data_IF_531477296129
#
_entry.id   IF_531477296129
#
_cell.length_a   1.000
_cell.length_b   1.000
_cell.length_c   1.000
_cell.angle_alpha   90.00
_cell.angle_beta   90.00
_cell.angle_gamma   90.00
#
_symmetry.space_group_name_H-M   'P 1'
#
loop_
_entity.id
_entity.type
_entity.pdbx_description
1 polymer ?
#
# COMPACT_ATOMS: atom_id res chain seq x y z
N UNK A 1 -19.14 17.49 3.98
CA UNK A 1 -19.83 16.66 2.88
C UNK A 1 -18.85 15.29 3.07
N UNK A 2 -19.47 13.90 3.68
CA UNK A 2 -18.71 12.72 3.22
C UNK A 2 -18.76 11.91 1.87
N UNK A 3 -18.30 11.77 1.03
CA UNK A 3 -18.56 10.92 0.14
C UNK A 3 -18.08 9.66 -0.11
N UNK A 4 -19.10 8.35 -0.40
CA UNK A 4 -18.80 7.43 -0.30
C UNK A 4 -17.25 6.56 -1.14
N UNK A 5 -16.51 5.83 -0.15
CA UNK A 5 -15.40 5.26 -1.25
C UNK A 5 -15.51 3.79 -1.10
N UNK A 6 -15.05 3.59 -2.09
CA UNK A 6 -14.37 1.99 -1.89
C UNK A 6 -13.29 1.92 -2.02
N UNK A 7 -12.72 0.65 -1.27
CA UNK A 7 -11.67 -0.11 -1.17
C UNK A 7 -11.55 -1.70 -1.03
N UNK A 8 -10.74 -2.34 -1.42
CA UNK A 8 -10.91 -3.64 -1.21
C UNK A 8 -10.29 -4.17 0.45
N UNK A 9 -9.89 -3.15 0.43
CA UNK A 9 -9.18 -3.06 1.93
C UNK A 9 -10.53 -2.50 3.03
N UNK A 10 -10.89 -3.18 4.11
CA UNK A 10 -11.95 -2.84 4.97
C UNK A 10 -11.94 -1.64 5.55
N UNK A 11 -10.65 -1.95 6.12
CA UNK A 11 -10.17 -0.37 6.65
C UNK A 11 -10.01 1.17 6.42
N UNK A 12 -10.12 0.48 4.97
CA UNK A 12 -10.21 2.13 4.22
C UNK A 12 -11.27 2.71 3.54
N UNK A 13 -11.97 1.99 3.32
CA UNK A 13 -13.51 2.21 3.22
C UNK A 13 -14.56 3.38 3.51
N UNK A 14 -13.69 4.03 4.64
CA UNK A 14 -14.34 5.13 5.38
C UNK A 14 -14.12 6.38 5.09
N UNK A 15 -14.42 6.94 4.56
CA UNK A 15 -14.41 8.23 3.56
C UNK A 15 -13.81 9.20 3.89
N UNK A 16 -13.81 9.33 5.46
CA UNK A 16 -13.43 10.78 5.78
C UNK A 16 -12.05 10.64 6.60
N UNK A 17 -11.05 11.68 6.97
CA UNK A 17 -9.70 11.82 7.47
C UNK A 17 -9.80 12.29 9.27
N UNK A 18 -9.21 12.23 9.64
CA UNK A 18 -9.08 13.01 11.09
C UNK A 18 -8.27 14.76 10.33
N UNK A 19 -8.32 15.38 11.56
CA UNK A 19 -7.75 16.78 11.38
C UNK A 19 -6.43 16.69 11.33
N UNK A 20 -5.37 16.38 12.30
CA UNK A 20 -4.60 15.78 12.40
C UNK A 20 -3.93 15.74 10.57
N UNK A 21 -4.49 14.76 10.46
CA UNK A 21 -4.08 14.50 8.98
C UNK A 21 -4.54 15.31 7.60
N UNK A 22 -5.46 15.94 7.69
CA UNK A 22 -5.81 17.47 6.85
C UNK A 22 -4.63 18.52 7.27
N UNK A 23 -4.39 18.65 8.58
CA UNK A 23 -3.64 19.93 8.69
C UNK A 23 -2.07 19.58 8.51
N UNK A 24 -1.96 18.17 8.51
CA UNK A 24 -0.09 17.69 7.98
C UNK A 24 0.03 18.29 6.29
N UNK A 25 -1.66 17.80 5.99
CA UNK A 25 -1.62 18.11 4.38
C UNK A 25 -0.94 19.22 3.93
N UNK A 26 -1.89 20.28 4.87
CA UNK A 26 -2.08 21.44 4.29
C UNK A 26 -0.89 22.66 4.25
N UNK A 27 -0.07 22.35 5.76
CA UNK A 27 1.11 22.43 6.01
C UNK A 27 2.25 21.85 5.17
N UNK A 28 2.37 20.78 4.49
CA UNK A 28 3.53 20.71 4.00
C UNK A 28 4.02 19.80 4.10
N UNK A 29 3.95 19.21 5.47
CA UNK A 29 4.51 18.34 6.46
C UNK A 29 4.62 17.12 6.15
N UNK A 30 3.64 16.64 5.70
CA UNK A 30 3.20 15.26 4.74
C UNK A 30 2.59 15.21 3.86
N UNK A 31 3.18 14.13 2.81
CA UNK A 31 2.57 13.68 1.41
C UNK A 31 1.69 12.76 1.36
N UNK A 32 0.60 12.99 0.80
CA UNK A 32 -0.67 12.26 1.08
C UNK A 32 -0.63 11.91 -0.25
N UNK A 33 -0.50 9.98 -0.87
CA UNK A 33 -1.02 9.50 -2.26
C UNK A 33 -2.01 8.64 -2.02
N UNK A 34 -2.76 8.33 -3.88
CA UNK A 34 -3.24 7.30 -3.35
C UNK A 34 -2.90 6.17 -4.12
N UNK A 35 -3.05 4.71 -3.87
CA UNK A 35 -2.60 3.66 -4.28
C UNK A 35 -4.13 2.50 -4.88
N UNK A 36 -4.20 2.12 -6.20
CA UNK A 36 -5.66 1.31 -6.42
C UNK A 36 -5.65 -0.16 -5.84
N UNK A 37 -6.17 -0.63 -5.42
CA UNK A 37 -6.66 -2.08 -5.20
C UNK A 37 -5.75 -3.14 -5.72
N UNK A 38 -5.65 -2.87 -7.12
CA UNK A 38 -5.11 -3.41 -7.89
C UNK A 38 -3.24 -3.86 -7.71
N UNK A 39 -2.14 -2.50 -7.51
CA UNK A 39 -1.23 -2.41 -7.07
C UNK A 39 -0.95 -2.97 -5.68
N UNK A 40 -2.43 -2.45 -5.00
CA UNK A 40 -1.88 -2.72 -3.06
C UNK A 40 -1.64 -4.28 -3.27
N UNK A 41 -2.64 -5.23 -4.36
CA UNK A 41 -2.83 -6.57 -4.21
C UNK A 41 -1.76 -7.47 -4.75
N UNK A 42 -0.86 -6.62 -5.93
CA UNK A 42 0.24 -6.76 -6.45
C UNK A 42 1.80 -7.10 -5.21
N UNK A 43 1.41 -5.63 -4.69
CA UNK A 43 2.58 -5.20 -3.42
C UNK A 43 2.85 -6.31 -3.02
N UNK A 44 1.38 -6.80 -1.82
CA UNK A 44 1.23 -8.01 -1.44
C UNK A 44 1.93 -8.92 -1.48
N UNK A 45 1.47 -9.30 -3.05
CA UNK A 45 2.07 -10.42 -3.43
C UNK A 45 3.15 -11.08 -3.05
N UNK A 46 4.03 -9.78 -3.60
CA UNK A 46 5.34 -9.56 -3.76
C UNK A 46 6.23 -10.25 -2.58
N UNK A 47 5.34 -9.19 -1.22
CA UNK A 47 6.06 -9.25 -0.19
C UNK A 47 5.53 -10.64 0.57
N UNK A 48 4.73 -11.27 -0.02
CA UNK A 48 4.43 -12.85 1.01
C UNK A 48 5.64 -13.47 -0.12
N UNK A 49 6.01 -13.36 -1.54
CA UNK A 49 6.96 -14.34 -2.24
C UNK A 49 8.24 -13.81 -1.48
N UNK A 50 8.20 -12.50 -1.27
CA UNK A 50 10.11 -12.14 -1.03
C UNK A 50 10.16 -12.42 0.65
N UNK A 51 9.08 -12.20 1.12
CA UNK A 51 9.63 -12.39 2.89
C UNK A 51 8.92 -13.19 3.46
N UNK A 52 8.08 -13.78 3.01
CA UNK A 52 6.86 -14.58 3.72
C UNK A 52 6.15 -13.61 4.67
N UNK A 53 5.95 -12.68 4.49
CA UNK A 53 4.98 -12.04 5.05
C UNK A 53 3.31 -12.16 3.94
N UNK A 54 2.29 -12.05 5.19
CA UNK A 54 0.85 -11.97 4.86
C UNK A 54 0.49 -10.53 5.42
N UNK A 55 0.92 -9.11 4.78
CA UNK A 55 0.74 -7.78 5.37
C UNK A 55 -0.89 -7.44 5.66
N UNK A 56 -1.30 -7.36 6.46
CA UNK A 56 -2.64 -6.34 6.12
C UNK A 56 -3.07 -5.46 4.88
N UNK A 57 -4.02 -5.82 4.27
CA UNK A 57 -4.24 -5.02 2.63
C UNK A 57 -3.80 -3.30 2.86
N UNK A 58 -4.25 -2.89 4.23
CA UNK A 58 -4.11 -1.64 4.60
C UNK A 58 -2.85 -1.63 4.42
N UNK A 59 -2.17 -2.07 5.21
CA UNK A 59 -0.22 -1.99 5.25
C UNK A 59 0.17 -2.09 3.65
N UNK A 60 -0.12 -2.89 3.12
CA UNK A 60 -0.18 -3.66 1.23
C UNK A 60 0.05 -2.20 0.58
N UNK A 61 -1.12 -1.00 1.09
CA UNK A 61 -1.04 0.16 0.24
C UNK A 61 0.45 0.81 0.54
N UNK A 62 1.09 0.52 1.82
CA UNK A 62 2.26 1.53 2.06
C UNK A 62 3.28 0.63 1.30
N UNK A 63 3.59 -0.43 1.11
CA UNK A 63 4.34 -1.50 0.40
C UNK A 63 4.72 -1.44 -0.83
N UNK A 64 3.46 -0.90 -2.02
CA UNK A 64 2.93 -0.71 -2.99
C UNK A 64 3.67 0.53 -2.69
N UNK A 65 3.50 1.46 -2.38
CA UNK A 65 3.75 3.26 -2.72
C UNK A 65 5.36 2.94 -2.64
N UNK A 66 6.05 2.49 -1.48
CA UNK A 66 7.28 1.94 -1.68
C UNK A 66 8.16 1.28 -2.47
N UNK A 67 7.79 0.75 -3.83
CA UNK A 67 8.29 -0.18 -4.20
C UNK A 67 8.14 0.71 -5.37
N UNK A 68 6.87 1.73 -5.35
CA UNK A 68 6.65 2.87 -6.64
C UNK A 68 8.15 3.66 -6.45
N UNK A 69 8.05 4.26 -5.64
CA UNK A 69 9.22 5.41 -4.90
C UNK A 69 10.67 4.89 -5.31
N UNK A 70 10.77 3.96 -4.87
CA UNK A 70 12.08 3.16 -5.09
C UNK A 70 12.34 3.02 -6.70
N UNK A 71 11.77 2.84 -7.58
CA UNK A 71 11.69 2.85 -9.08
C UNK A 71 11.72 4.40 -9.20
N UNK A 72 10.81 5.49 -8.99
CA UNK A 72 11.20 6.99 -9.09
C UNK A 72 12.51 6.84 -8.17
N UNK A 73 12.52 6.76 -7.66
CA UNK A 73 14.58 7.04 -6.97
C UNK A 73 15.36 6.57 -8.07
N UNK A 74 15.49 5.30 -8.67
CA UNK A 74 16.23 4.41 -8.95
C UNK A 74 16.64 5.56 -10.85
N UNK A 75 15.49 5.81 -10.98
CA UNK A 75 15.26 6.25 -12.59
C UNK A 75 15.66 8.01 -12.41
N UNK A 76 15.64 8.41 -10.99
CA UNK A 76 16.26 10.35 -10.81
C UNK A 76 17.16 10.03 -10.64
N UNK A 77 17.72 9.43 -9.98
CA UNK A 77 19.57 9.49 -9.32
C UNK A 77 19.99 7.97 -9.88
N UNK A 78 20.00 7.23 -10.16
CA UNK A 78 20.41 5.97 -10.74
C UNK A 78 20.55 4.95 -9.26
N UNK A 79 21.31 3.80 -9.82
CA UNK A 79 20.92 2.54 -8.79
C UNK A 79 21.70 3.06 -7.68
N UNK A 80 23.46 3.23 -7.93
CA UNK A 80 24.30 3.46 -7.05
C UNK A 80 23.48 4.18 -6.13
N UNK A 81 23.18 5.64 -6.23
CA UNK A 81 22.55 6.62 -5.16
C UNK A 81 21.56 6.01 -4.71
N UNK A 82 20.90 5.64 -5.49
CA UNK A 82 19.24 4.99 -4.98
C UNK A 82 19.39 3.82 -4.15
N UNK A 83 20.34 3.33 -4.19
CA UNK A 83 20.83 1.60 -3.12
C UNK A 83 21.46 2.52 -2.01
N UNK A 84 21.90 3.49 -1.52
CA UNK A 84 22.49 4.23 -0.42
C UNK A 84 21.40 4.76 0.36
N UNK A 85 20.31 5.32 -0.27
CA UNK A 85 18.83 5.91 0.78
C UNK A 85 17.99 4.37 1.25
N UNK A 86 18.04 5.20 2.45
CA UNK A 86 17.11 3.81 3.22
C UNK A 86 15.46 4.73 3.13
N UNK A 87 14.22 3.27 3.34
CA UNK A 87 13.17 3.93 3.47
C UNK A 87 12.89 2.99 4.62
N UNK A 88 11.65 3.44 5.44
CA UNK A 88 11.02 2.80 6.14
C UNK A 88 9.38 2.95 6.51
N UNK A 89 9.02 1.74 6.46
CA UNK A 89 7.79 1.51 5.98
C UNK A 89 6.83 0.98 7.23
N UNK A 90 6.01 1.35 7.58
CA UNK A 90 5.23 0.93 8.40
C UNK A 90 3.95 -0.05 8.46
N UNK A 91 4.52 -1.30 8.75
CA UNK A 91 3.52 -2.51 8.27
C UNK A 91 2.87 -2.98 9.57
N UNK A 92 1.90 -1.96 9.96
CA UNK A 92 1.07 -2.35 11.18
C UNK A 92 -0.16 -3.45 10.76
N UNK A 93 -0.51 -3.94 11.76
CA UNK A 93 -1.29 -5.09 11.88
C UNK A 93 -1.18 -6.25 11.21
N UNK A 94 -2.09 -7.20 10.64
CA UNK A 94 -1.21 -8.53 9.74
C UNK A 94 -2.61 -9.12 8.86
N UNK A 95 -1.99 -9.74 8.11
CA UNK A 95 -3.07 -9.93 6.96
C UNK A 95 -3.94 -11.34 6.78
N UNK A 96 -3.81 -12.21 8.23
CA UNK A 96 -4.74 -13.29 8.27
C UNK A 96 -6.18 -13.03 7.76
N UNK A 97 -6.13 -12.15 8.48
CA UNK A 97 -7.71 -11.08 9.18
C UNK A 97 -8.45 -11.09 7.11
N UNK A 98 -7.72 -11.27 6.45
CA UNK A 98 -7.97 -10.67 5.30
C UNK A 98 -7.62 -12.27 4.21
N UNK A 99 -7.33 -12.99 4.24
CA UNK A 99 -7.15 -14.80 3.40
C UNK A 99 -7.92 -14.67 2.58
N UNK A 100 -9.64 -14.68 2.87
CA UNK A 100 -10.82 -14.90 2.24
C UNK A 100 -10.68 -14.01 1.02
N UNK A 101 -10.57 -12.20 1.11
CA UNK A 101 -10.18 -11.63 0.65
C UNK A 101 -9.55 -11.30 -0.68
N UNK A 102 -8.47 -11.79 -0.31
CA UNK A 102 -7.20 -12.27 -0.93
C UNK A 102 -7.32 -13.46 -2.20
N UNK A 103 -7.59 -14.56 -1.79
CA UNK A 103 -8.34 -15.43 -2.12
C UNK A 103 -9.41 -15.09 -3.48
N UNK A 104 -9.73 -14.52 -2.88
CA UNK A 104 -11.53 -14.35 -3.71
C UNK A 104 -10.79 -13.23 -4.81
N UNK A 105 -9.86 -12.45 -4.63
CA UNK A 105 -9.00 -11.55 -5.47
C UNK A 105 -8.73 -12.37 -6.59
N UNK A 106 -7.69 -13.29 -6.09
CA UNK A 106 -6.80 -14.22 -7.12
C UNK A 106 -7.84 -14.70 -7.75
N UNK A 107 -8.46 -15.64 -7.32
CA UNK A 107 -9.47 -16.12 -8.30
C UNK A 107 -10.14 -15.70 -8.99
N UNK A 108 -10.70 -14.20 -8.97
CA UNK A 108 -11.12 -13.32 -10.03
C UNK A 108 -9.90 -12.72 -11.06
N UNK A 109 -8.84 -12.97 -10.62
CA UNK A 109 -7.38 -12.68 -11.22
C UNK A 109 -6.87 -13.99 -12.21
N UNK A 110 -7.58 -15.06 -12.09
CA UNK A 110 -7.29 -16.33 -12.81
C UNK A 110 -6.08 -16.72 -12.09
N UNK A 111 -5.57 -16.39 -10.72
CA UNK A 111 -4.11 -16.75 -10.03
C UNK A 111 -4.28 -17.94 -9.82
N UNK A 112 -5.91 -18.51 -9.10
CA UNK A 112 -6.41 -19.60 -8.56
C UNK A 112 -7.38 -20.20 -9.39
N UNK A 113 -7.42 -21.98 -9.27
CA UNK A 113 -7.76 -22.50 -10.15
C UNK A 113 -9.13 -23.32 -9.26
#
# INVERSE_FOLDING_TARGET
NVQLAHSISAGLDYPGVGPEHAYLKECGRARYVAIRDDEAMDALMELCRLEGIIPAIESAHAVAYAMKYARERKEAVGEKQASEETMVICLSGRGDKDVNTIADYLAGKGYLN
#
